data_IF_461491176170
#
_entry.id   IF_461491176170
#
_cell.length_a   1.000
_cell.length_b   1.000
_cell.length_c   1.000
_cell.angle_alpha   90.00
_cell.angle_beta   90.00
_cell.angle_gamma   90.00
#
_symmetry.space_group_name_H-M   'P 1'
#
loop_
_entity.id
_entity.type
_entity.pdbx_description
1 polymer ?
#
# COMPACT_ATOMS: atom_id res chain seq x y z
N UNK A 1 -22.07 12.39 -19.74
CA UNK A 1 -22.18 12.33 -19.77
C UNK A 1 -21.61 12.35 -19.67
N UNK A 2 -22.04 12.69 -19.83
CA UNK A 2 -21.56 11.59 -19.65
C UNK A 2 -20.98 12.24 -19.39
N UNK A 3 -21.39 12.32 -18.96
CA UNK A 3 -20.85 11.95 -18.76
C UNK A 3 -19.47 11.89 -18.23
N UNK A 4 -20.56 11.68 -18.29
CA UNK A 4 -19.60 10.79 -17.62
C UNK A 4 -19.04 10.96 -18.25
N UNK A 5 -19.51 10.62 -18.96
CA UNK A 5 -17.80 10.50 -19.03
C UNK A 5 -16.66 11.18 -18.82
N UNK A 6 -17.17 11.80 -18.31
CA UNK A 6 -15.85 12.61 -18.12
C UNK A 6 -15.43 12.21 -16.70
N UNK A 7 -16.45 11.86 -16.34
CA UNK A 7 -16.51 11.15 -14.83
C UNK A 7 -15.08 10.03 -14.94
N UNK A 8 -15.12 8.94 -16.69
CA UNK A 8 -14.26 8.37 -16.53
C UNK A 8 -13.32 8.83 -16.44
N UNK A 9 -12.35 10.09 -16.52
CA UNK A 9 -11.58 10.01 -16.59
C UNK A 9 -10.85 10.47 -15.18
N UNK A 10 -11.23 11.12 -14.49
CA UNK A 10 -10.71 11.38 -13.31
C UNK A 10 -10.42 9.65 -12.97
N UNK A 11 -10.91 8.72 -12.96
CA UNK A 11 -10.14 7.91 -12.25
C UNK A 11 -9.27 7.66 -12.81
N UNK A 12 -8.31 7.77 -13.67
CA UNK A 12 -7.00 7.39 -13.97
C UNK A 12 -5.95 8.17 -12.67
N UNK A 13 -6.36 9.31 -12.13
CA UNK A 13 -6.25 9.60 -11.10
C UNK A 13 -5.74 9.00 -9.85
N UNK A 14 -5.13 9.18 -8.80
CA UNK A 14 -4.75 8.73 -7.37
C UNK A 14 -5.89 9.48 -6.84
N UNK A 15 -6.45 7.98 -6.71
CA UNK A 15 -7.56 7.86 -5.61
C UNK A 15 -7.81 7.89 -4.15
N UNK A 16 -7.01 9.13 -3.77
CA UNK A 16 -6.02 9.65 -1.97
C UNK A 16 -7.72 9.19 -1.47
N UNK A 17 -9.33 9.38 -1.42
CA UNK A 17 -9.88 9.17 -0.82
C UNK A 17 -9.90 7.52 -0.15
N UNK A 18 -10.31 6.62 -1.29
CA UNK A 18 -9.70 5.27 -1.80
C UNK A 18 -9.02 4.36 -1.06
N UNK A 19 -7.39 5.45 -1.26
CA UNK A 19 -6.17 4.47 -1.00
C UNK A 19 -6.10 4.35 0.96
N UNK A 20 -6.50 5.31 1.37
CA UNK A 20 -6.83 4.70 3.04
C UNK A 20 -7.63 3.70 3.28
N UNK A 21 -8.96 3.41 2.40
CA UNK A 21 -9.34 2.50 3.04
C UNK A 21 -9.07 1.12 2.35
N UNK A 22 -8.66 1.32 1.21
CA UNK A 22 -7.27 -0.03 0.93
C UNK A 22 -6.46 -0.14 1.61
N UNK A 23 -5.44 0.49 2.36
CA UNK A 23 -4.51 0.20 3.23
C UNK A 23 -5.35 -0.45 4.68
N UNK A 24 -6.70 0.15 4.96
CA UNK A 24 -7.48 -0.99 6.10
C UNK A 24 -7.05 -1.94 5.61
N UNK A 25 -7.65 -1.86 4.48
CA UNK A 25 -8.57 -3.42 4.00
C UNK A 25 -7.40 -4.39 3.87
N UNK A 26 -6.54 -3.92 3.28
CA UNK A 26 -5.46 -4.70 3.31
C UNK A 26 -4.83 -5.03 4.27
N UNK A 27 -4.65 -4.30 5.60
CA UNK A 27 -4.08 -4.55 6.69
C UNK A 27 -4.85 -5.85 7.67
N UNK A 28 -6.24 -5.53 7.35
CA UNK A 28 -7.28 -6.53 7.82
C UNK A 28 -7.30 -7.67 7.07
N UNK A 29 -6.70 -8.01 5.92
CA UNK A 29 -6.84 -9.20 5.31
C UNK A 29 -5.54 -9.28 6.03
N UNK A 30 -4.43 -9.09 5.87
CA UNK A 30 -3.17 -9.67 6.69
C UNK A 30 -3.55 -10.13 8.35
N UNK A 31 -4.52 -9.53 8.68
CA UNK A 31 -4.46 -9.96 10.17
C UNK A 31 -3.32 -8.74 11.00
N UNK A 32 -3.10 -8.08 10.79
CA UNK A 32 -2.33 -7.29 11.10
C UNK A 32 -2.99 -6.03 12.06
N UNK A 33 -2.33 -5.57 13.42
CA UNK A 33 -2.95 -4.36 13.86
C UNK A 33 -2.11 -3.29 13.07
N UNK A 34 -2.94 -2.02 13.53
CA UNK A 34 -1.99 -0.80 13.12
C UNK A 34 -0.31 -0.23 14.02
N UNK A 35 -0.42 -0.92 15.29
CA UNK A 35 0.81 -1.30 16.07
C UNK A 35 1.76 -2.54 14.63
N UNK A 36 1.33 -3.72 15.06
CA UNK A 36 2.47 -4.48 13.73
C UNK A 36 2.30 -4.06 12.17
N UNK A 37 1.86 -3.42 11.99
CA UNK A 37 1.86 -2.64 10.42
C UNK A 37 2.66 -1.43 10.89
N UNK A 38 2.83 -0.66 11.98
CA UNK A 38 3.96 0.76 11.95
C UNK A 38 4.90 -0.33 12.63
N UNK A 39 5.19 -1.13 12.76
CA UNK A 39 6.37 -1.88 13.01
C UNK A 39 6.77 -2.58 11.76
N UNK A 40 6.24 -3.05 11.19
CA UNK A 40 6.62 -3.38 9.84
C UNK A 40 7.39 -2.01 8.26
N UNK A 41 6.16 -1.19 8.71
CA UNK A 41 6.64 -0.06 7.77
C UNK A 41 7.49 0.58 8.32
N UNK A 42 8.00 1.00 9.41
CA UNK A 42 8.24 2.02 10.08
C UNK A 42 7.71 3.58 9.99
N UNK A 43 6.57 3.02 9.64
CA UNK A 43 5.49 4.47 9.60
C UNK A 43 4.64 4.73 11.18
N UNK A 44 4.98 5.47 11.80
CA UNK A 44 3.96 5.54 13.30
C UNK A 44 2.53 5.08 13.22
N UNK A 45 2.35 4.77 14.25
CA UNK A 45 0.50 4.29 14.28
C UNK A 45 -0.23 5.38 14.55
N UNK A 46 -0.16 6.58 14.92
CA UNK A 46 -1.11 8.01 14.57
C UNK A 46 -1.21 7.81 12.83
N UNK A 47 0.21 8.09 12.77
CA UNK A 47 0.35 8.11 11.23
C UNK A 47 -1.07 7.45 10.26
N UNK A 48 -0.46 6.23 10.54
CA UNK A 48 -1.28 4.78 9.69
C UNK A 48 -2.64 5.61 10.05
N UNK A 49 -2.78 5.76 11.28
CA UNK A 49 -4.32 5.94 11.50
C UNK A 49 -4.96 6.69 10.59
N UNK A 50 -4.34 8.18 10.82
CA UNK A 50 -4.74 9.57 10.00
C UNK A 50 -4.80 8.64 8.72
N UNK A 51 -3.77 8.26 7.99
CA UNK A 51 -3.92 7.71 6.35
C UNK A 51 -5.18 6.87 6.14
N UNK A 52 -5.60 5.94 7.18
CA UNK A 52 -6.83 4.47 6.75
C UNK A 52 -7.89 5.99 7.12
N UNK A 53 -8.14 6.70 7.97
CA UNK A 53 -9.43 7.24 8.09
C UNK A 53 -9.59 8.55 6.57
N UNK A 54 -8.42 9.03 5.89
CA UNK A 54 -8.45 9.57 4.85
C UNK A 54 -8.07 10.98 5.58
N UNK A 55 -7.56 10.84 6.69
CA UNK A 55 -7.50 12.42 6.93
C UNK A 55 -6.17 13.00 6.22
N UNK A 56 -5.25 12.28 6.29
CA UNK A 56 -3.50 12.90 5.29
C UNK A 56 -3.91 11.93 4.12
N UNK A 57 -3.61 12.72 3.24
CA UNK A 57 -3.40 11.91 1.66
C UNK A 57 -2.28 10.65 1.63
N UNK A 58 -2.20 9.25 0.89
CA UNK A 58 -1.01 8.37 1.25
C UNK A 58 -0.33 8.92 -0.03
N UNK A 59 0.97 9.36 0.18
CA UNK A 59 2.02 9.78 -1.13
C UNK A 59 2.36 8.20 -1.32
N UNK A 60 3.08 8.46 -2.60
CA UNK A 60 4.19 7.49 -2.59
C UNK A 60 5.21 7.02 -1.60
N UNK A 61 5.89 7.96 -1.19
CA UNK A 61 6.86 7.25 -0.21
C UNK A 61 6.27 6.40 0.74
N UNK A 62 5.10 6.87 1.50
CA UNK A 62 4.71 5.85 2.37
C UNK A 62 4.37 5.17 2.21
N UNK A 63 3.27 4.67 1.11
CA UNK A 63 2.90 4.02 0.01
C UNK A 63 3.88 2.72 -0.26
N UNK A 64 5.38 2.85 -0.54
CA UNK A 64 5.66 2.19 -0.65
C UNK A 64 5.97 1.77 0.17
N UNK A 65 6.73 1.96 1.37
CA UNK A 65 6.56 0.98 2.88
C UNK A 65 5.58 0.49 3.24
N UNK A 66 4.32 0.57 3.06
CA UNK A 66 3.17 0.12 3.73
C UNK A 66 2.56 -0.98 2.60
N UNK A 67 2.91 -0.49 0.89
CA UNK A 67 2.99 -1.75 0.18
C UNK A 67 3.55 -3.20 0.72
N UNK A 68 5.20 -2.71 0.53
CA UNK A 68 6.25 -3.68 1.43
C UNK A 68 5.42 -4.74 2.48
N UNK A 69 5.11 -4.05 3.61
CA UNK A 69 4.67 -4.79 4.55
C UNK A 69 3.72 -5.53 4.86
N UNK A 70 2.93 -4.91 3.59
CA UNK A 70 1.43 -5.57 3.73
C UNK A 70 1.61 -6.35 2.03
N UNK A 71 2.67 -7.08 1.57
CA UNK A 71 3.39 -7.34 0.24
C UNK A 71 1.95 -7.19 -0.84
N UNK A 72 1.32 -6.33 -0.89
CA UNK A 72 0.70 -5.59 -2.17
C UNK A 72 0.94 -4.69 -3.10
N UNK A 73 0.92 -4.44 -4.22
CA UNK A 73 1.62 -3.37 -5.25
C UNK A 73 1.32 -1.99 -4.64
N UNK A 74 2.21 -1.51 -4.83
CA UNK A 74 2.29 -0.01 -4.60
C UNK A 74 1.36 1.07 -5.73
N UNK A 75 1.39 0.38 -6.52
CA UNK A 75 0.03 1.55 -7.78
C UNK A 75 -1.21 0.86 -7.01
N UNK A 76 -1.42 -0.13 -7.04
CA UNK A 76 -2.98 -0.77 -6.23
C UNK A 76 -3.13 0.42 -4.72
N UNK A 77 -2.67 0.15 -4.71
CA UNK A 77 -2.67 1.19 -2.92
C UNK A 77 -2.98 2.42 -3.08
N UNK A 78 -2.10 3.05 -3.97
CA UNK A 78 -2.16 4.65 -4.86
C UNK A 78 -3.40 4.38 -5.62
N UNK A 79 -3.55 3.85 -6.09
CA UNK A 79 -4.92 3.92 -7.71
C UNK A 79 -6.03 3.27 -7.59
N UNK A 80 -6.09 1.91 -7.06
CA UNK A 80 -6.91 1.16 -6.86
C UNK A 80 -7.14 0.11 -7.89
N UNK A 81 -5.81 0.13 -8.88
CA UNK A 81 -5.73 -0.82 -10.14
C UNK A 81 -5.67 -2.30 -9.71
N UNK A 82 -6.69 -3.17 -9.75
CA UNK A 82 -6.49 -4.17 -9.04
C UNK A 82 -5.50 -5.05 -10.00
N UNK A 83 -4.74 -4.64 -11.41
CA UNK A 83 -4.42 -5.67 -12.07
C UNK A 83 -3.08 -5.34 -11.09
N UNK A 84 -2.60 -4.41 -10.33
CA UNK A 84 -1.39 -4.13 -9.75
C UNK A 84 -1.63 -4.42 -8.27
N UNK A 85 -2.41 -4.93 -7.73
CA UNK A 85 -2.65 -5.62 -6.58
C UNK A 85 -1.49 -6.44 -6.22
N UNK A 86 -1.11 -7.24 -6.91
CA UNK A 86 0.09 -8.47 -6.76
C UNK A 86 1.14 -7.79 -6.27
N UNK A 87 2.18 -7.70 -5.10
CA UNK A 87 3.06 -7.66 -4.94
C UNK A 87 4.29 -7.57 -6.16
N UNK A 88 4.97 -6.90 -6.86
CA UNK A 88 5.62 -6.36 -7.84
C UNK A 88 6.97 -7.34 -7.14
N UNK A 89 7.50 -7.41 -8.43
CA UNK A 89 9.00 -7.94 -8.34
C UNK A 89 9.59 -6.55 -9.28
N UNK A 90 9.21 -5.44 -8.88
CA UNK A 90 10.07 -4.74 -9.78
C UNK A 90 11.23 -4.22 -9.35
N UNK A 91 11.57 -3.30 -10.07
CA UNK A 91 13.03 -3.02 -9.43
C UNK A 91 13.07 -1.50 -8.69
N UNK A 92 12.52 -0.87 -7.92
CA UNK A 92 12.45 -0.18 -7.35
C UNK A 92 11.49 -0.77 -5.89
N UNK A 93 10.79 -1.83 -5.84
CA UNK A 93 10.45 -2.54 -5.17
C UNK A 93 11.97 -3.53 -4.02
N UNK A 94 12.01 -3.78 -5.45
CA UNK A 94 13.50 -4.73 -5.01
C UNK A 94 14.49 -3.95 -4.15
N UNK A 95 14.62 -2.85 -4.82
CA UNK A 95 15.66 -1.53 -4.11
C UNK A 95 15.18 -1.39 -2.74
N UNK A 96 14.21 -0.88 -3.16
CA UNK A 96 13.43 -0.93 -1.53
C UNK A 96 13.78 -2.50 0.40
N UNK A 97 13.18 -3.14 -0.62
CA UNK A 97 13.70 -4.47 0.06
C UNK A 97 15.28 -4.87 0.96
N UNK A 98 16.08 -4.31 -0.23
CA UNK A 98 17.44 -4.56 0.27
C UNK A 98 18.11 -3.14 1.51
N UNK A 99 17.08 -2.56 1.31
CA UNK A 99 17.50 -1.60 2.58
C UNK A 99 16.69 -1.67 3.77
N UNK A 100 15.56 -2.83 3.37
CA UNK A 100 15.31 -3.37 4.79
C UNK A 100 14.99 -4.81 5.07
N UNK A 101 16.15 -5.12 5.49
CA UNK A 101 16.52 -6.67 5.52
C UNK A 101 15.53 -7.82 6.52
N UNK A 102 14.85 -7.22 7.43
CA UNK A 102 13.77 -7.66 8.13
C UNK A 102 12.86 -8.00 7.28
N UNK A 103 12.42 -7.00 6.30
CA UNK A 103 11.17 -7.22 5.52
C UNK A 103 11.60 -8.17 4.51
N UNK A 104 12.52 -7.76 4.03
CA UNK A 104 12.97 -9.02 3.17
C UNK A 104 12.86 -10.53 3.24
N UNK A 105 13.50 -10.46 4.74
CA UNK A 105 13.49 -11.96 5.62
C UNK A 105 12.43 -12.70 5.65
N UNK A 106 11.56 -11.54 6.07
CA UNK A 106 10.00 -11.94 6.32
C UNK A 106 9.66 -12.46 4.90
N UNK A 107 9.48 -11.98 3.92
CA UNK A 107 9.34 -12.39 2.71
C UNK A 107 9.77 -13.61 1.74
N UNK A 108 11.18 -13.60 2.33
CA UNK A 108 11.88 -14.81 2.13
C UNK A 108 11.62 -16.15 2.27
N UNK A 109 10.95 -16.27 4.06
CA UNK A 109 10.31 -17.07 4.73
C UNK A 109 9.31 -17.86 3.93
N UNK A 110 8.50 -16.95 3.49
CA UNK A 110 6.77 -17.41 3.02
C UNK A 110 7.17 -17.82 1.77
N UNK A 111 8.32 -17.19 0.90
CA UNK A 111 8.39 -18.14 -0.49
C UNK A 111 8.76 -19.11 -0.58
N UNK A 112 9.58 -19.56 0.70
CA UNK A 112 10.18 -20.62 0.77
C UNK A 112 9.19 -22.22 0.57
N UNK A 113 8.04 -21.14 1.20
CA UNK A 113 7.03 -23.10 1.45
C UNK A 113 6.10 -22.86 0.10
#
# INVERSE_FOLDING_TARGET
GEMSVGQAVQKVEVDTAGAGQRLKTARVEKRLSMWELSRRAGISQPQISMLESGKYQLRRKAAEKLAAALEVGVDWLLTGDESKKRFPADKAMVDWLWQHPEVREELWERMKE
#
